data_IF_198489864175
#
_entry.id   IF_198489864175
#
_cell.length_a   1.000
_cell.length_b   1.000
_cell.length_c   1.000
_cell.angle_alpha   90.00
_cell.angle_beta   90.00
_cell.angle_gamma   90.00
#
_symmetry.space_group_name_H-M   'P 1'
#
loop_
_entity.id
_entity.type
_entity.pdbx_description
1 polymer ?
#
# COMPACT_ATOMS: atom_id res chain seq x y z
N UNK A 1 11.91 -11.50 1.60
CA UNK A 1 10.37 -10.98 1.65
C UNK A 1 9.88 -9.86 2.46
N UNK A 2 8.57 -9.46 1.87
CA UNK A 2 8.07 -8.12 2.46
C UNK A 2 6.65 -8.38 3.65
N UNK A 3 6.70 -7.59 4.62
CA UNK A 3 5.64 -7.50 5.37
C UNK A 3 4.25 -6.86 4.56
N UNK A 4 3.12 -6.48 5.14
CA UNK A 4 1.93 -6.37 4.84
C UNK A 4 2.45 -4.97 4.39
N UNK A 5 1.18 -4.37 3.59
CA UNK A 5 1.31 -2.96 3.06
C UNK A 5 0.38 -1.72 3.96
N UNK A 6 0.97 -0.95 4.73
CA UNK A 6 0.07 -0.16 5.12
C UNK A 6 0.22 1.28 4.55
N UNK A 7 -0.75 2.02 3.77
CA UNK A 7 -1.09 3.30 3.27
C UNK A 7 -1.90 3.69 3.80
N UNK A 8 -1.58 5.46 4.20
CA UNK A 8 -2.53 6.35 5.05
C UNK A 8 -2.64 7.01 3.74
N UNK A 9 -3.89 7.49 2.72
CA UNK A 9 -3.59 8.40 1.61
C UNK A 9 -4.03 9.42 2.00
N UNK A 10 -5.05 9.56 3.22
CA UNK A 10 -5.93 10.73 3.58
C UNK A 10 -5.32 10.58 5.13
N UNK A 11 -5.05 11.68 5.99
CA UNK A 11 -4.33 11.59 7.38
C UNK A 11 -5.99 11.70 8.53
N UNK A 12 -6.82 12.27 7.40
CA UNK A 12 -8.28 12.69 8.71
C UNK A 12 -9.00 12.63 7.77
N UNK A 13 -10.24 11.62 8.07
CA UNK A 13 -11.66 12.10 7.50
C UNK A 13 -12.26 12.09 8.48
N UNK A 14 -13.29 12.92 8.19
CA UNK A 14 -14.83 13.12 8.91
C UNK A 14 -16.08 12.34 8.66
N UNK A 15 -17.07 11.73 9.02
CA UNK A 15 -18.11 11.68 7.82
C UNK A 15 -19.30 12.35 8.68
N UNK A 16 -20.07 13.22 7.47
CA UNK A 16 -21.15 13.44 7.78
C UNK A 16 -22.42 12.58 7.62
N UNK A 17 -22.20 11.61 8.78
CA UNK A 17 -23.57 10.48 9.07
C UNK A 17 -24.70 10.59 9.18
N UNK A 18 -25.71 10.38 9.23
CA UNK A 18 -27.49 11.00 9.80
C UNK A 18 -27.44 10.08 10.96
N UNK A 19 -26.97 8.80 10.98
CA UNK A 19 -27.27 7.90 12.11
C UNK A 19 -25.86 8.26 13.40
N UNK A 20 -25.24 9.14 13.50
CA UNK A 20 -24.46 9.64 14.61
C UNK A 20 -24.96 11.00 14.27
N UNK A 21 -25.94 11.07 15.71
CA UNK A 21 -26.86 12.54 15.72
C UNK A 21 -25.70 13.98 16.04
N UNK A 22 -24.89 13.58 17.22
CA UNK A 22 -23.84 14.62 17.83
C UNK A 22 -23.03 15.43 16.91
N UNK A 23 -22.87 14.80 15.72
CA UNK A 23 -21.94 15.44 14.79
C UNK A 23 -22.57 15.91 13.49
N UNK A 24 -23.85 15.03 12.87
CA UNK A 24 -24.42 14.87 11.48
C UNK A 24 -25.17 16.82 11.71
N UNK A 25 -24.54 17.39 10.28
CA UNK A 25 -25.14 18.36 9.71
C UNK A 25 -26.10 18.72 9.02
N UNK A 26 -27.49 18.24 8.75
CA UNK A 26 -28.77 18.57 7.52
C UNK A 26 -28.53 19.72 6.49
N UNK A 27 -27.15 20.36 6.68
CA UNK A 27 -27.32 21.12 5.47
C UNK A 27 -25.76 20.62 4.82
N UNK A 28 -25.42 19.66 4.90
CA UNK A 28 -24.37 18.96 4.29
C UNK A 28 -25.27 17.46 3.71
N UNK A 29 -23.92 17.12 2.25
CA UNK A 29 -24.71 15.79 2.15
C UNK A 29 -24.08 15.19 3.21
N UNK A 30 -25.10 14.21 2.79
CA UNK A 30 -24.68 12.70 3.91
C UNK A 30 -23.78 11.92 3.07
N UNK A 31 -22.68 11.26 3.76
CA UNK A 31 -21.34 10.63 3.78
C UNK A 31 -21.19 9.39 4.77
N UNK A 32 -20.18 8.14 4.52
CA UNK A 32 -19.89 7.35 5.25
C UNK A 32 -18.40 6.94 5.29
N UNK A 33 -17.78 6.79 6.11
CA UNK A 33 -16.53 5.88 6.01
C UNK A 33 -16.92 4.32 6.50
N UNK A 34 -16.73 3.77 5.40
CA UNK A 34 -16.52 2.28 5.25
C UNK A 34 -15.40 1.41 5.50
N UNK A 35 -15.48 0.40 6.53
CA UNK A 35 -14.28 -0.03 7.12
C UNK A 35 -14.45 -2.10 6.52
N UNK A 36 -13.30 -1.98 5.60
CA UNK A 36 -13.57 -3.55 4.72
C UNK A 36 -12.30 -4.05 5.48
N UNK A 37 -12.82 -5.11 5.34
CA UNK A 37 -11.50 -6.26 6.04
C UNK A 37 -11.96 -7.50 5.45
N UNK A 38 -10.91 -7.99 5.04
CA UNK A 38 -10.47 -9.22 4.02
C UNK A 38 -10.51 -10.92 4.97
N UNK A 39 -11.37 -11.20 5.01
CA UNK A 39 -11.48 -12.77 5.84
C UNK A 39 -10.28 -13.59 5.24
N UNK A 40 -9.52 -13.86 6.01
CA UNK A 40 -8.23 -14.66 5.73
C UNK A 40 -7.23 -14.38 4.37
N UNK A 41 -6.93 -13.26 4.67
CA UNK A 41 -6.18 -12.52 3.33
C UNK A 41 -5.13 -13.37 2.78
N UNK A 42 -4.25 -14.12 3.62
CA UNK A 42 -3.12 -15.15 3.40
C UNK A 42 -3.34 -16.06 2.90
N UNK A 43 -4.49 -17.09 3.31
CA UNK A 43 -5.10 -18.43 2.48
C UNK A 43 -5.89 -18.17 1.34
N UNK A 44 -6.80 -16.63 1.20
CA UNK A 44 -6.97 -16.56 -0.26
C UNK A 44 -5.46 -16.16 -1.38
N UNK A 45 -4.90 -15.61 -0.76
CA UNK A 45 -3.62 -15.65 -1.38
C UNK A 45 -2.76 -16.69 -1.71
N UNK A 46 -2.55 -17.87 -0.42
CA UNK A 46 -2.29 -18.87 -0.80
C UNK A 46 -2.87 -20.25 -1.90
N UNK A 47 -4.33 -19.60 -2.03
CA UNK A 47 -5.26 -20.85 -2.72
C UNK A 47 -5.18 -20.05 -4.30
N UNK A 48 -4.04 -19.14 -4.58
CA UNK A 48 -3.95 -18.98 -5.70
C UNK A 48 -2.96 -20.15 -6.45
N UNK A 49 -2.27 -18.91 -7.77
CA UNK A 49 -1.56 -19.63 -8.52
C UNK A 49 -0.06 -18.94 -8.11
N UNK A 50 1.15 -19.88 -7.22
CA UNK A 50 1.90 -19.02 -6.88
C UNK A 50 3.01 -19.77 -7.35
N UNK A 51 4.53 -19.38 -7.40
CA UNK A 51 5.42 -19.86 -8.37
C UNK A 51 6.17 -21.10 -6.98
N UNK A 52 5.94 -22.13 -7.17
CA UNK A 52 7.15 -23.43 -6.48
C UNK A 52 8.17 -23.50 -6.97
N UNK A 53 8.74 -23.45 -8.14
CA UNK A 53 10.25 -24.13 -8.33
C UNK A 53 10.77 -23.23 -9.72
N UNK A 54 11.21 -24.10 -10.26
CA UNK A 54 12.06 -23.81 -11.62
C UNK A 54 12.00 -22.67 -12.29
N UNK A 55 13.00 -21.43 -11.35
CA UNK A 55 13.36 -20.19 -11.60
C UNK A 55 14.55 -20.14 -12.47
N UNK A 56 14.01 -19.17 -13.77
CA UNK A 56 15.22 -18.85 -14.91
C UNK A 56 14.93 -17.91 -15.37
N UNK A 57 16.21 -17.47 -15.91
CA UNK A 57 15.86 -16.42 -16.45
C UNK A 57 15.42 -16.76 -18.43
N UNK A 58 14.49 -15.42 -19.11
CA UNK A 58 14.20 -15.95 -19.93
C UNK A 58 15.34 -15.34 -21.17
N UNK A 59 15.45 -16.23 -22.13
CA UNK A 59 16.51 -16.34 -23.18
C UNK A 59 15.94 -15.26 -24.33
N UNK A 60 16.87 -14.81 -24.78
CA UNK A 60 16.76 -13.25 -25.69
C UNK A 60 15.17 -13.45 -26.82
N UNK A 61 15.07 -14.72 -27.46
CA UNK A 61 13.95 -15.18 -27.99
C UNK A 61 12.55 -14.97 -27.19
N UNK A 62 12.73 -15.49 -26.40
CA UNK A 62 11.65 -15.82 -25.32
C UNK A 62 11.00 -14.60 -24.44
N UNK A 63 12.24 -13.97 -24.18
CA UNK A 63 12.01 -12.33 -23.87
C UNK A 63 11.59 -11.12 -25.27
N UNK A 64 12.02 -11.55 -26.46
CA UNK A 64 11.41 -10.89 -27.47
C UNK A 64 9.77 -10.99 -27.71
N UNK A 65 9.40 -12.14 -27.23
CA UNK A 65 7.99 -12.75 -27.28
C UNK A 65 7.10 -12.36 -26.28
N UNK A 66 7.48 -12.38 -24.92
CA UNK A 66 6.88 -11.50 -23.93
C UNK A 66 5.94 -10.67 -24.14
N UNK A 67 5.15 -10.60 -23.51
CA UNK A 67 4.25 -9.84 -23.75
C UNK A 67 3.66 -9.59 -22.22
N UNK A 68 3.68 -8.77 -21.61
CA UNK A 68 2.78 -8.65 -20.02
C UNK A 68 1.07 -8.47 -19.88
N UNK A 69 0.69 -7.89 -20.62
CA UNK A 69 -0.54 -7.12 -20.75
C UNK A 69 -1.27 -9.01 -21.36
N UNK A 70 -0.79 -9.67 -22.39
CA UNK A 70 -1.58 -10.79 -22.59
C UNK A 70 -1.56 -12.02 -21.87
N UNK A 71 -0.60 -11.85 -20.71
CA UNK A 71 -0.24 -13.22 -19.65
C UNK A 71 -1.95 -13.71 -18.82
N UNK A 72 -2.13 -14.79 -18.65
CA UNK A 72 -2.81 -15.77 -18.00
C UNK A 72 -2.61 -15.57 -16.52
N UNK A 73 -3.85 -14.75 -15.52
CA UNK A 73 -3.46 -15.00 -13.95
C UNK A 73 -3.21 -16.01 -13.60
N UNK A 74 -4.03 -17.22 -14.15
CA UNK A 74 -4.09 -18.61 -14.11
C UNK A 74 -3.19 -19.58 -14.34
N UNK A 75 -2.51 -19.30 -15.27
CA UNK A 75 -1.27 -20.20 -15.56
C UNK A 75 -0.18 -20.65 -15.17
N UNK A 76 0.00 -22.15 -15.26
CA UNK A 76 1.30 -23.00 -14.60
C UNK A 76 2.75 -22.06 -14.49
N UNK A 77 2.71 -20.99 -15.32
CA UNK A 77 4.11 -20.39 -15.74
C UNK A 77 3.95 -19.04 -15.24
N UNK A 78 4.63 -18.77 -13.95
CA UNK A 78 4.37 -17.15 -13.91
C UNK A 78 5.84 -16.03 -14.21
N UNK A 79 5.53 -14.99 -14.08
CA UNK A 79 6.85 -14.05 -14.12
C UNK A 79 7.25 -12.97 -13.03
N UNK A 80 8.28 -13.25 -12.70
CA UNK A 80 8.48 -12.08 -11.97
C UNK A 80 9.28 -11.06 -12.79
N UNK A 81 8.78 -9.67 -13.08
CA UNK A 81 9.50 -8.51 -13.67
C UNK A 81 10.57 -7.86 -13.03
N UNK A 82 11.64 -7.29 -13.46
CA UNK A 82 12.85 -6.60 -13.26
C UNK A 82 12.62 -5.09 -14.18
N UNK A 83 12.12 -4.37 -13.87
CA UNK A 83 11.75 -3.22 -14.84
C UNK A 83 12.31 -1.59 -14.43
N UNK A 84 12.18 -0.80 -15.48
CA UNK A 84 12.16 0.39 -14.77
C UNK A 84 11.10 1.21 -15.56
N UNK A 85 10.61 1.71 -14.06
CA UNK A 85 9.17 2.44 -13.70
C UNK A 85 8.96 3.77 -14.31
N UNK A 86 8.64 4.17 -15.03
CA UNK A 86 7.94 5.93 -15.50
C UNK A 86 6.65 5.99 -14.53
N UNK A 87 7.02 6.77 -13.77
CA UNK A 87 5.51 7.57 -13.04
C UNK A 87 5.35 8.85 -13.25
N UNK A 88 3.94 8.39 -13.93
CA UNK A 88 3.00 10.07 -14.49
C UNK A 88 3.42 10.73 -13.11
N UNK A 89 3.66 12.01 -13.70
CA UNK A 89 3.50 13.15 -12.46
C UNK A 89 1.73 13.15 -12.45
N UNK A 90 0.94 13.27 -12.69
CA UNK A 90 -0.82 13.29 -12.10
C UNK A 90 -0.84 12.10 -11.48
N UNK A 91 -0.30 11.07 -11.18
CA UNK A 91 -0.34 9.93 -10.15
C UNK A 91 -0.01 10.12 -8.91
N UNK A 92 1.53 11.26 -8.57
CA UNK A 92 2.41 11.15 -7.64
C UNK A 92 1.66 11.38 -6.53
N UNK A 93 0.26 12.60 -6.03
CA UNK A 93 -0.28 12.66 -5.22
C UNK A 93 -1.59 11.61 -4.79
N UNK A 94 -1.63 10.58 -5.57
CA UNK A 94 -2.95 9.72 -5.99
C UNK A 94 -2.54 8.24 -4.92
N UNK A 95 -1.73 7.76 -5.97
CA UNK A 95 -1.38 6.44 -5.43
C UNK A 95 0.27 6.15 -5.13
N UNK A 96 0.75 6.21 -3.71
CA UNK A 96 2.60 6.07 -3.83
C UNK A 96 2.74 4.80 -3.77
N UNK A 97 2.74 4.44 -5.39
CA UNK A 97 3.40 2.81 -5.60
C UNK A 97 5.54 3.11 -5.64
N UNK A 98 5.87 1.63 -5.95
CA UNK A 98 6.65 1.81 -5.11
C UNK A 98 7.31 2.00 -3.84
N UNK A 99 6.91 1.20 -3.06
CA UNK A 99 7.32 1.42 -1.64
C UNK A 99 8.83 1.66 -1.46
N UNK A 100 9.68 2.13 -0.66
CA UNK A 100 10.39 2.16 -0.33
C UNK A 100 10.97 1.98 1.33
N UNK A 101 12.33 1.59 1.82
CA UNK A 101 12.89 1.51 3.10
C UNK A 101 12.87 3.02 3.09
N UNK A 102 12.02 3.77 4.20
CA UNK A 102 12.55 4.79 5.10
C UNK A 102 12.80 4.84 6.21
N UNK A 103 13.80 5.22 7.31
CA UNK A 103 14.04 5.66 8.87
C UNK A 103 13.00 6.01 8.95
N UNK A 104 11.73 6.29 9.49
CA UNK A 104 10.99 6.48 10.34
C UNK A 104 11.30 7.29 11.69
N UNK A 105 11.36 8.37 12.18
CA UNK A 105 11.44 9.01 13.39
C UNK A 105 10.90 9.70 14.03
N UNK A 106 10.93 9.50 15.47
CA UNK A 106 9.68 10.08 16.30
C UNK A 106 9.18 11.44 15.69
N UNK A 107 9.92 12.30 15.46
CA UNK A 107 9.49 13.76 14.72
C UNK A 107 8.37 13.36 13.99
N UNK A 108 8.56 12.67 12.86
CA UNK A 108 7.91 12.30 11.80
C UNK A 108 6.24 12.11 12.06
N UNK A 109 6.30 11.70 13.11
CA UNK A 109 4.64 11.01 14.01
C UNK A 109 4.00 12.65 13.96
N UNK A 110 2.43 12.34 13.98
CA UNK A 110 1.71 13.41 13.95
C UNK A 110 1.52 13.57 15.85
N UNK A 111 0.99 14.93 16.08
CA UNK A 111 0.67 15.24 17.39
C UNK A 111 -0.25 14.23 18.41
N UNK A 112 -0.95 13.89 17.32
CA UNK A 112 -2.17 13.09 18.01
C UNK A 112 -1.13 11.87 18.26
N UNK A 113 -0.52 11.19 17.32
CA UNK A 113 -0.18 9.83 17.84
C UNK A 113 0.51 9.85 18.59
N UNK A 114 2.03 11.22 19.08
CA UNK A 114 2.82 11.44 20.26
C UNK A 114 2.09 11.31 21.32
N UNK A 115 0.68 11.50 21.13
CA UNK A 115 -0.17 12.14 22.68
C UNK A 115 -0.85 10.34 23.18
N UNK A 116 -1.01 10.05 22.06
CA UNK A 116 -1.63 8.34 22.07
C UNK A 116 -0.74 7.75 22.65
N UNK A 117 0.89 7.73 22.24
CA UNK A 117 1.78 6.71 22.91
C UNK A 117 1.59 7.25 24.51
N UNK A 118 1.98 8.70 25.13
CA UNK A 118 1.70 8.75 26.30
C UNK A 118 0.55 8.25 27.12
N UNK A 119 -0.66 8.46 26.47
CA UNK A 119 -1.55 7.81 27.57
C UNK A 119 -1.48 6.50 27.68
N UNK A 120 -1.61 5.73 26.35
CA UNK A 120 -1.44 4.30 26.60
C UNK A 120 -0.49 3.51 27.15
N UNK A 121 0.81 4.55 27.15
CA UNK A 121 2.22 4.14 27.76
C UNK A 121 2.78 3.11 26.56
N UNK A 122 2.82 3.40 25.22
CA UNK A 122 3.07 2.76 24.43
C UNK A 122 4.50 2.59 24.34
N UNK A 123 5.74 1.40 24.19
CA UNK A 123 7.14 1.84 23.79
C UNK A 123 6.76 2.57 22.65
N UNK A 124 8.14 3.77 22.54
CA UNK A 124 8.58 4.47 21.60
C UNK A 124 9.63 3.46 20.46
N UNK A 125 9.35 2.98 19.48
CA UNK A 125 10.11 1.71 18.98
C UNK A 125 10.77 2.21 17.64
N UNK A 126 10.83 4.05 18.37
CA UNK A 126 11.77 4.57 17.06
C UNK A 126 12.61 4.92 17.59
N UNK A 127 14.27 5.29 16.22
CA UNK A 127 13.84 5.35 15.10
C UNK A 127 13.72 3.78 14.46
N UNK A 128 12.65 3.62 13.37
CA UNK A 128 12.70 2.52 12.54
C UNK A 128 12.83 2.26 11.14
N UNK A 129 13.66 1.35 10.40
CA UNK A 129 13.44 1.13 9.29
C UNK A 129 12.14 0.65 8.58
N UNK A 130 10.80 1.14 7.79
CA UNK A 130 9.84 0.73 7.37
C UNK A 130 10.07 0.62 6.16
N UNK A 131 9.21 -0.38 5.52
CA UNK A 131 8.82 -0.20 4.30
C UNK A 131 7.62 0.44 3.70
N UNK A 132 7.79 1.49 3.83
CA UNK A 132 6.69 2.92 3.57
C UNK A 132 5.81 3.55 1.74
N UNK A 133 5.18 3.01 1.66
CA UNK A 133 4.57 3.91 0.55
C UNK A 133 4.73 5.24 1.15
N UNK A 134 4.92 6.32 0.00
CA UNK A 134 4.92 7.68 0.00
C UNK A 134 4.87 8.21 -0.85
N UNK A 135 4.59 9.97 -0.77
CA UNK A 135 4.34 10.88 -1.23
C UNK A 135 5.83 11.66 -1.42
N UNK A 136 6.96 11.23 -1.07
CA UNK A 136 8.31 12.39 -1.07
C UNK A 136 8.36 12.19 -2.46
N UNK A 137 9.42 13.13 -3.11
CA UNK A 137 9.93 13.17 -4.56
C UNK A 137 10.24 11.78 -4.44
N UNK A 138 10.26 11.45 -5.70
CA UNK A 138 10.94 9.94 -5.87
C UNK A 138 11.80 9.92 -6.88
N UNK A 139 12.98 9.98 -6.98
CA UNK A 139 13.91 9.56 -7.87
C UNK A 139 13.40 8.68 -9.07
N UNK A 140 13.10 8.94 -10.19
CA UNK A 140 12.44 8.81 -11.13
C UNK A 140 13.85 8.68 -12.17
N UNK A 141 14.50 7.41 -13.28
CA UNK A 141 15.06 7.25 -13.98
C UNK A 141 14.53 7.94 -15.23
#
# INVERSE_FOLDING_TARGET
>A
MRGGVCLLGRRHAIANNPYIAENYNKKLQSNYILALDANNLYGFAMSQFLPVGNFRWLDSEQLSKFHVMKLDKDSDIGYILEVDLLYPKHLHNKLPLAPKHVLITYDMLSSYSKELCGEFGLKCTLPNKKLTPNFFPQKIM
#
